data_IF_331750492135
#
_entry.id   IF_331750492135
#
_cell.length_a   1.000
_cell.length_b   1.000
_cell.length_c   1.000
_cell.angle_alpha   90.00
_cell.angle_beta   90.00
_cell.angle_gamma   90.00
#
_symmetry.space_group_name_H-M   'P 1'
#
loop_
_entity.id
_entity.type
_entity.pdbx_description
1 polymer ?
#
# COMPACT_ATOMS: atom_id res chain seq x y z
N UNK A 1 -16.76 -1.15 0.22
CA UNK A 1 -15.87 -1.27 0.64
C UNK A 1 -14.53 -0.83 0.00
N UNK A 2 -13.87 0.56 0.76
CA UNK A 2 -13.03 1.80 -0.36
C UNK A 2 -11.81 0.76 -0.14
N UNK A 3 -11.15 1.03 -1.00
CA UNK A 3 -9.82 1.11 -1.79
C UNK A 3 -9.20 1.37 -0.40
N UNK A 4 -9.36 2.20 0.31
CA UNK A 4 -8.57 2.54 2.13
C UNK A 4 -8.63 1.45 2.57
N UNK A 5 -9.90 1.27 2.91
CA UNK A 5 -10.22 -0.49 3.61
C UNK A 5 -9.67 -1.41 3.04
N UNK A 6 -9.59 -1.93 1.77
CA UNK A 6 -8.67 -2.98 1.48
C UNK A 6 -7.51 -3.04 2.05
N UNK A 7 -6.69 -1.79 1.83
CA UNK A 7 -5.47 -1.66 1.85
C UNK A 7 -5.39 -1.47 3.86
N UNK A 8 -5.98 -1.00 4.60
CA UNK A 8 -5.75 -1.68 6.09
C UNK A 8 -6.17 -2.78 5.80
N UNK A 9 -6.36 -3.43 6.03
CA UNK A 9 -6.85 -4.46 5.59
C UNK A 9 -5.51 -5.97 5.51
N UNK A 10 -5.02 -5.25 4.16
CA UNK A 10 -4.00 -5.92 3.63
C UNK A 10 -2.89 -5.84 4.66
N UNK A 11 -2.79 -4.72 5.20
CA UNK A 11 -1.54 -4.39 6.29
C UNK A 11 -1.81 -4.87 7.24
N UNK A 12 -2.83 -5.05 7.88
CA UNK A 12 -3.27 -6.02 9.43
C UNK A 12 -2.37 -7.24 8.63
N UNK A 13 -3.33 -7.81 8.06
CA UNK A 13 -3.14 -9.28 7.12
C UNK A 13 -2.09 -10.03 6.74
N UNK A 14 -1.16 -8.66 6.37
CA UNK A 14 0.34 -9.01 5.81
C UNK A 14 1.21 -8.70 7.53
N UNK A 15 0.67 -8.09 8.28
CA UNK A 15 1.62 -7.48 9.13
C UNK A 15 2.42 -6.29 9.31
N UNK A 16 2.24 -5.86 7.85
CA UNK A 16 3.53 -4.68 7.19
C UNK A 16 2.97 -3.54 8.12
N UNK A 17 4.37 -2.73 8.56
CA UNK A 17 4.53 -1.43 8.18
C UNK A 17 4.43 -0.66 7.12
N UNK A 18 4.29 0.95 7.27
CA UNK A 18 4.65 1.82 6.42
C UNK A 18 5.73 1.42 5.55
N UNK A 19 6.47 1.40 5.96
CA UNK A 19 8.08 1.40 5.24
C UNK A 19 7.94 0.20 4.53
N UNK A 20 7.44 -1.31 4.80
CA UNK A 20 6.83 -2.61 4.30
C UNK A 20 6.37 -2.37 3.05
N UNK A 21 5.30 -1.29 3.15
CA UNK A 21 4.50 -0.92 2.09
C UNK A 21 5.17 -0.46 0.64
N UNK A 22 5.84 0.93 1.08
CA UNK A 22 6.64 1.41 0.72
C UNK A 22 7.56 0.62 -0.42
N UNK A 23 7.68 0.14 0.56
CA UNK A 23 9.23 -0.92 -0.80
C UNK A 23 8.50 -2.47 -1.32
N UNK A 24 7.48 -2.55 -1.20
CA UNK A 24 6.20 -3.31 -2.02
C UNK A 24 5.66 -2.69 -3.08
N UNK A 25 5.78 -1.45 -2.63
CA UNK A 25 5.10 -0.33 -3.88
C UNK A 25 6.33 -0.13 -4.59
N UNK A 26 7.44 0.00 -4.26
CA UNK A 26 8.84 0.70 -5.34
C UNK A 26 8.94 -0.90 -6.28
N UNK A 27 8.62 -2.34 -5.88
CA UNK A 27 9.15 -3.06 -6.17
C UNK A 27 7.93 -3.03 -7.90
N UNK A 28 7.31 -2.33 -7.69
CA UNK A 28 6.39 -1.88 -9.04
C UNK A 28 5.96 -0.39 -10.28
N UNK A 29 7.29 -0.31 -9.45
CA UNK A 29 8.09 1.34 -9.72
C UNK A 29 6.63 2.27 -9.40
N UNK A 30 6.26 1.90 -8.12
CA UNK A 30 5.28 3.11 -7.47
C UNK A 30 5.77 3.90 -6.44
N UNK A 31 6.01 5.16 -6.45
CA UNK A 31 6.90 5.72 -5.16
C UNK A 31 5.87 6.50 -4.75
N UNK A 32 6.07 6.51 -3.45
CA UNK A 32 5.06 7.37 -2.12
C UNK A 32 5.52 7.57 -1.16
N UNK A 33 5.65 8.48 -0.39
CA UNK A 33 5.94 9.31 0.42
C UNK A 33 5.08 8.31 2.21
N UNK A 34 5.81 8.67 2.85
CA UNK A 34 4.95 8.31 4.70
C UNK A 34 3.97 9.13 4.32
N UNK A 35 4.21 10.54 4.44
CA UNK A 35 2.99 11.16 4.63
C UNK A 35 1.98 10.84 3.37
N UNK A 36 2.29 10.77 2.04
CA UNK A 36 1.16 10.08 1.88
C UNK A 36 0.55 8.64 1.85
N UNK A 37 1.08 8.25 2.42
CA UNK A 37 0.58 6.67 3.07
C UNK A 37 -0.05 7.05 4.13
N UNK A 38 0.47 7.97 4.82
CA UNK A 38 -0.80 7.44 6.12
C UNK A 38 -1.56 8.79 6.20
N UNK A 39 -1.85 9.25 4.90
CA UNK A 39 -3.04 10.57 5.06
C UNK A 39 -4.19 9.05 4.58
N UNK A 40 -3.65 7.78 3.85
CA UNK A 40 -4.34 6.96 3.27
C UNK A 40 -4.99 5.97 4.82
N UNK A 41 -4.39 6.16 5.68
CA UNK A 41 -4.62 5.16 6.67
C UNK A 41 -5.26 6.06 7.61
N UNK A 42 -5.55 7.39 7.41
CA UNK A 42 -6.20 7.79 8.57
C UNK A 42 -8.04 7.60 8.46
N UNK A 43 -8.55 8.13 9.20
CA UNK A 43 -9.97 7.74 9.33
C UNK A 43 -10.81 8.80 8.14
N UNK A 44 -11.81 8.45 7.40
CA UNK A 44 -12.68 9.16 6.96
C UNK A 44 -12.47 10.66 7.23
N UNK A 45 -13.16 11.01 8.44
CA UNK A 45 -13.44 12.01 9.20
C UNK A 45 -12.06 13.34 9.49
N UNK A 46 -11.13 12.58 9.23
CA UNK A 46 -9.80 13.24 9.54
C UNK A 46 -9.28 14.30 8.24
N UNK A 47 -9.47 15.46 8.59
CA UNK A 47 -9.06 16.68 7.73
C UNK A 47 -7.56 16.33 6.77
N UNK A 48 -6.86 15.29 7.42
CA UNK A 48 -5.83 14.37 6.13
C UNK A 48 -5.87 13.76 5.34
N UNK A 49 -7.40 13.00 5.77
CA UNK A 49 -7.52 11.59 4.95
C UNK A 49 -7.10 11.87 3.81
N UNK A 50 -7.16 11.18 2.98
CA UNK A 50 -6.46 11.01 1.35
C UNK A 50 -7.42 9.91 0.98
N UNK A 51 -7.97 9.91 -0.01
CA UNK A 51 -8.64 8.48 -0.42
C UNK A 51 -8.14 8.02 -1.71
N UNK A 52 -7.69 6.62 -1.32
CA UNK A 52 -6.73 5.76 -2.07
C UNK A 52 -7.19 5.37 -3.71
N UNK A 53 -6.29 5.83 -4.61
CA UNK A 53 -6.20 5.55 -6.07
C UNK A 53 -6.89 4.27 -6.21
N UNK A 54 -7.53 3.85 -7.08
CA UNK A 54 -7.29 2.44 -7.64
C UNK A 54 -5.41 2.37 -8.40
N UNK A 55 -5.46 3.12 -8.69
CA UNK A 55 -3.46 2.98 -9.20
C UNK A 55 -2.33 2.49 -8.04
N UNK A 56 -2.94 2.92 -6.91
CA UNK A 56 -1.86 2.69 -5.69
C UNK A 56 -2.43 1.26 -5.30
N UNK A 57 -3.68 1.21 -5.42
CA UNK A 57 -4.17 -0.35 -4.89
C UNK A 57 -3.62 -1.38 -6.21
N UNK A 58 -3.57 -1.14 -7.01
CA UNK A 58 -3.20 -1.97 -8.66
C UNK A 58 -1.73 -2.25 -8.05
N UNK A 59 -0.87 -1.28 -7.87
CA UNK A 59 0.77 -1.16 -8.07
C UNK A 59 1.26 -1.54 -6.87
N UNK A 60 0.40 -1.80 -5.43
CA UNK A 60 0.15 -2.53 -4.33
C UNK A 60 0.30 -3.98 -4.37
N UNK A 61 -0.53 -4.56 -5.56
CA UNK A 61 -1.14 -5.75 -5.43
C UNK A 61 0.11 -6.94 -6.22
N UNK A 62 0.58 -5.31 -7.40
CA UNK A 62 1.54 -6.12 -8.34
C UNK A 62 2.81 -6.25 -7.26
N UNK A 63 3.35 -5.35 -6.64
CA UNK A 63 4.15 -5.40 -5.84
C UNK A 63 4.04 -6.69 -4.95
N UNK A 64 3.15 -6.67 -4.42
CA UNK A 64 3.02 -8.05 -3.34
C UNK A 64 3.27 -9.23 -4.52
N UNK A 65 2.82 -9.60 -5.60
CA UNK A 65 3.22 -10.79 -6.32
C UNK A 65 4.72 -11.06 -6.50
N UNK A 66 5.41 -9.83 -6.60
CA UNK A 66 6.52 -9.51 -6.95
C UNK A 66 7.49 -10.03 -5.51
N UNK A 67 7.41 -9.50 -4.81
CA UNK A 67 7.24 -9.78 -3.37
C UNK A 67 7.46 -11.18 -2.47
N UNK A 68 6.13 -11.48 -2.73
CA UNK A 68 6.07 -12.60 -2.33
C UNK A 68 6.89 -13.97 -3.10
N UNK A 69 6.95 -13.94 -4.27
CA UNK A 69 7.86 -14.64 -4.73
C UNK A 69 9.44 -14.70 -4.43
N UNK A 70 9.65 -13.54 -4.11
CA UNK A 70 11.55 -13.07 -4.05
C UNK A 70 12.42 -12.72 -5.13
N UNK A 71 13.19 -12.26 -4.76
CA UNK A 71 13.67 -11.67 -6.04
C UNK A 71 14.33 -12.55 -6.68
N UNK A 72 14.84 -13.56 -6.37
CA UNK A 72 15.05 -14.84 -7.76
C UNK A 72 13.86 -15.20 -8.48
N UNK A 73 12.74 -14.91 -7.78
CA UNK A 73 12.23 -15.20 -8.92
C UNK A 73 12.50 -15.69 -9.78
N UNK A 74 13.24 -15.64 -10.23
CA UNK A 74 13.39 -15.66 -11.32
C UNK A 74 14.12 -16.47 -12.28
#
# INVERSE_FOLDING_TARGET
MSNNDIMKKLRVALKFTDDDIIEVLELADFRITKTELGAIFRKEDHPNFKPCGDQILRNFLNGLIIYTRGPKAS
#
